data_IF_944101543653
#
_entry.id   IF_944101543653
#
_cell.length_a   1.000
_cell.length_b   1.000
_cell.length_c   1.000
_cell.angle_alpha   90.00
_cell.angle_beta   90.00
_cell.angle_gamma   90.00
#
_symmetry.space_group_name_H-M   'P 1'
#
loop_
_entity.id
_entity.type
_entity.pdbx_description
1 polymer ?
#
# COMPACT_ATOMS: atom_id res chain seq x y z
N UNK A 1 -12.49 24.90 -4.86
CA UNK A 1 -11.51 23.47 -5.82
C UNK A 1 -11.02 24.10 -7.13
N UNK A 2 -9.93 24.05 -6.98
CA UNK A 2 -9.48 25.01 -8.54
C UNK A 2 -9.32 23.85 -9.36
N UNK A 3 -9.12 24.40 -10.74
CA UNK A 3 -8.96 23.24 -11.74
C UNK A 3 -8.01 22.22 -11.77
N UNK A 4 -6.61 23.37 -11.35
CA UNK A 4 -5.91 22.16 -11.07
C UNK A 4 -5.93 20.78 -9.87
N UNK A 5 -6.81 21.10 -8.74
CA UNK A 5 -7.43 20.07 -7.58
C UNK A 5 -8.47 19.42 -7.96
N UNK A 6 -8.94 19.52 -9.52
CA UNK A 6 -10.16 18.88 -9.58
C UNK A 6 -9.37 17.71 -10.78
N UNK A 7 -8.47 18.02 -11.68
CA UNK A 7 -7.53 17.19 -12.55
C UNK A 7 -6.91 16.15 -11.84
N UNK A 8 -6.02 16.79 -10.36
CA UNK A 8 -5.48 15.87 -9.56
C UNK A 8 -6.59 14.69 -8.53
N UNK A 9 -7.40 15.17 -8.56
CA UNK A 9 -8.07 14.10 -7.94
C UNK A 9 -8.25 13.25 -8.98
N UNK A 10 -8.55 13.60 -10.30
CA UNK A 10 -8.82 12.60 -11.16
C UNK A 10 -7.62 11.38 -11.57
N UNK A 11 -6.77 12.07 -11.41
CA UNK A 11 -4.84 11.06 -11.25
C UNK A 11 -4.83 10.58 -9.95
N UNK A 12 -5.41 10.95 -8.72
CA UNK A 12 -5.74 9.99 -7.71
C UNK A 12 -6.71 8.62 -8.02
N UNK A 13 -7.99 9.02 -8.93
CA UNK A 13 -9.00 7.83 -8.89
C UNK A 13 -8.33 7.21 -10.02
N UNK A 14 -7.71 7.16 -11.05
CA UNK A 14 -7.18 6.62 -12.11
C UNK A 14 -5.88 5.76 -11.56
N UNK A 15 -5.12 6.13 -10.47
CA UNK A 15 -4.04 5.93 -9.53
C UNK A 15 -4.47 4.38 -9.12
N UNK A 16 -5.47 4.86 -8.67
CA UNK A 16 -6.10 3.49 -7.77
C UNK A 16 -6.42 2.51 -8.25
N UNK A 17 -6.61 2.44 -9.61
CA UNK A 17 -6.80 1.59 -10.73
C UNK A 17 -5.08 0.35 -10.84
N UNK A 18 -4.42 1.08 -10.36
CA UNK A 18 -3.68 -0.08 -10.37
C UNK A 18 -3.22 -0.61 -9.10
N UNK A 19 -3.73 -0.45 -7.89
CA UNK A 19 -3.84 -1.10 -6.61
C UNK A 19 -3.40 -2.86 -6.64
N UNK A 20 -2.45 -3.61 -6.23
CA UNK A 20 -2.45 -4.81 -6.17
C UNK A 20 -1.16 -5.41 -7.57
N UNK A 21 -1.05 -4.31 -8.39
CA UNK A 21 -0.49 -5.03 -9.75
C UNK A 21 0.61 -4.40 -10.13
N UNK A 22 1.19 -2.82 -9.50
CA UNK A 22 2.16 -2.29 -9.62
C UNK A 22 3.25 -2.43 -8.80
N UNK A 23 3.22 -2.92 -7.48
CA UNK A 23 4.21 -2.87 -6.80
C UNK A 23 5.31 -3.81 -7.46
N UNK A 24 6.48 -3.36 -7.20
CA UNK A 24 7.40 -2.29 -5.77
C UNK A 24 7.10 -1.07 -6.37
N UNK A 25 6.63 -0.82 -7.56
CA UNK A 25 6.28 0.69 -8.08
C UNK A 25 5.33 2.05 -7.70
N UNK A 26 5.13 3.10 -7.78
CA UNK A 26 4.10 3.71 -7.00
C UNK A 26 2.65 3.47 -7.69
N UNK A 27 1.79 3.98 -7.28
CA UNK A 27 0.19 3.97 -7.58
C UNK A 27 0.88 5.90 -8.85
N UNK A 28 0.36 5.43 -9.96
CA UNK A 28 0.52 6.47 -10.68
C UNK A 28 -0.64 7.10 -11.34
N UNK A 29 -1.14 7.55 -11.58
CA UNK A 29 -2.06 8.29 -12.58
C UNK A 29 -1.98 9.77 -13.73
N UNK A 30 -2.28 9.66 -14.45
CA UNK A 30 -1.91 11.02 -15.26
C UNK A 30 -3.07 11.12 -15.99
N UNK A 31 -3.63 12.74 -16.18
CA UNK A 31 -4.13 13.12 -17.08
C UNK A 31 -4.15 14.29 -17.87
N UNK A 32 -4.50 14.36 -18.83
CA UNK A 32 -4.07 15.44 -20.47
C UNK A 32 -5.05 16.11 -20.68
N UNK A 33 -5.25 17.67 -20.41
CA UNK A 33 -5.78 18.64 -20.82
C UNK A 33 -5.66 19.45 -21.88
N UNK A 34 -6.68 20.01 -22.57
CA UNK A 34 -6.66 21.09 -23.79
C UNK A 34 -7.82 22.21 -23.56
N UNK A 35 -7.53 23.75 -22.95
CA UNK A 35 -8.54 24.15 -22.92
C UNK A 35 -9.53 23.99 -22.01
N UNK A 36 -9.23 23.51 -20.48
CA UNK A 36 -10.09 22.91 -19.50
C UNK A 36 -10.53 21.15 -19.68
N UNK A 37 -10.51 20.57 -21.14
CA UNK A 37 -11.12 19.71 -21.60
C UNK A 37 -10.30 18.56 -21.47
N UNK A 38 -10.32 17.48 -20.61
CA UNK A 38 -9.78 16.15 -20.99
C UNK A 38 -9.77 15.54 -22.14
N UNK A 39 -8.14 15.32 -22.53
CA UNK A 39 -8.27 14.59 -23.85
C UNK A 39 -7.29 13.46 -23.89
N UNK A 40 -6.61 13.05 -22.60
CA UNK A 40 -5.97 11.46 -22.30
C UNK A 40 -6.40 11.20 -21.01
N UNK A 41 -5.98 10.28 -21.15
CA UNK A 41 -6.21 9.17 -19.52
C UNK A 41 -5.18 8.15 -19.11
N UNK A 42 -4.13 8.09 -18.59
CA UNK A 42 -3.70 7.21 -18.42
C UNK A 42 -3.50 6.59 -16.82
N UNK A 43 -3.13 5.54 -16.05
CA UNK A 43 -2.07 5.03 -14.66
C UNK A 43 -1.62 3.74 -15.54
N UNK A 44 -0.62 3.81 -14.18
CA UNK A 44 0.52 2.72 -14.17
C UNK A 44 -0.23 1.48 -13.95
N UNK A 45 -0.39 0.70 -14.90
CA UNK A 45 -1.22 -0.74 -14.87
C UNK A 45 -0.58 -2.07 -14.08
N UNK A 46 0.36 -1.92 -14.43
CA UNK A 46 1.45 -3.32 -14.25
C UNK A 46 2.50 -2.85 -13.79
N UNK A 47 2.75 -3.82 -12.84
CA UNK A 47 5.00 -3.59 -12.70
C UNK A 47 5.40 -4.26 -14.29
N UNK A 48 6.73 -3.29 -14.80
CA UNK A 48 7.32 -3.41 -15.62
C UNK A 48 6.61 -3.21 -16.60
N UNK A 49 5.32 -2.42 -17.03
CA UNK A 49 4.40 -2.09 -17.74
C UNK A 49 4.64 -0.35 -18.18
N UNK A 50 4.19 -0.06 -19.08
CA UNK A 50 4.21 1.61 -19.46
C UNK A 50 3.82 2.27 -17.96
N UNK A 51 4.17 3.55 -18.17
CA UNK A 51 4.07 4.60 -17.16
C UNK A 51 2.90 5.06 -17.38
N UNK A 52 1.76 6.12 -16.24
CA UNK A 52 0.79 6.39 -16.24
C UNK A 52 0.67 7.46 -17.38
N UNK A 53 2.09 8.24 -17.56
CA UNK A 53 2.01 9.45 -18.74
C UNK A 53 2.06 9.11 -19.71
N UNK A 54 2.88 7.90 -20.43
CA UNK A 54 3.05 7.31 -21.82
C UNK A 54 1.48 6.27 -22.06
N UNK A 55 0.58 6.21 -20.85
CA UNK A 55 -0.67 5.30 -21.37
C UNK A 55 -1.76 6.64 -21.84
N UNK A 56 -1.28 7.90 -20.87
CA UNK A 56 -2.14 9.52 -21.23
C UNK A 56 -1.74 9.84 -22.40
N UNK A 57 -0.44 10.07 -22.75
CA UNK A 57 -0.32 10.18 -23.86
C UNK A 57 -0.42 9.63 -25.66
N UNK A 58 -0.68 8.72 -25.34
CA UNK A 58 -1.05 6.90 -26.31
C UNK A 58 -2.55 7.24 -26.45
N UNK A 59 -3.47 7.67 -25.11
CA UNK A 59 -4.57 7.93 -25.26
C UNK A 59 -5.18 8.93 -26.35
N UNK A 60 -4.37 10.18 -26.04
CA UNK A 60 -5.01 11.37 -27.15
C UNK A 60 -5.16 11.06 -28.33
N UNK A 61 -6.43 11.17 -28.89
CA UNK A 61 -6.94 11.08 -30.17
C UNK A 61 -6.01 12.09 -31.57
N UNK A 62 -5.98 12.79 -30.70
CA UNK A 62 -5.01 14.03 -31.52
C UNK A 62 -3.65 14.81 -30.81
N UNK A 63 -3.20 14.19 -31.53
CA UNK A 63 -1.43 14.59 -31.02
C UNK A 63 -0.97 15.90 -31.11
N UNK A 64 -1.50 16.32 -31.53
CA UNK A 64 -1.29 17.97 -32.33
C UNK A 64 -1.45 18.62 -30.93
N UNK A 65 -2.59 18.29 -30.44
CA UNK A 65 -2.90 19.48 -29.12
C UNK A 65 -1.92 19.12 -27.93
N UNK A 66 -1.33 18.64 -27.77
CA UNK A 66 -0.20 18.00 -26.93
C UNK A 66 0.75 19.46 -26.34
N UNK A 67 0.65 19.84 -27.54
CA UNK A 67 2.19 21.36 -27.64
C UNK A 67 1.35 22.47 -27.05
N UNK A 68 -0.23 22.25 -26.92
CA UNK A 68 -0.63 23.86 -25.61
C UNK A 68 -1.31 22.88 -24.45
N UNK A 69 -1.20 21.35 -24.28
CA UNK A 69 -1.69 20.98 -23.47
C UNK A 69 -1.39 21.68 -22.29
N UNK A 70 -2.20 20.72 -20.81
CA UNK A 70 -1.93 20.66 -19.69
C UNK A 70 -1.54 19.41 -18.69
N UNK A 71 -0.57 18.63 -18.58
CA UNK A 71 -0.29 17.56 -17.69
C UNK A 71 -0.37 17.70 -16.51
N UNK A 72 -1.21 16.79 -15.83
CA UNK A 72 -1.38 16.77 -14.83
C UNK A 72 -1.00 14.91 -14.47
N UNK A 73 0.23 15.03 -13.06
CA UNK A 73 0.70 13.70 -12.43
C UNK A 73 0.59 13.62 -11.15
N UNK A 74 0.51 12.56 -10.66
CA UNK A 74 0.45 12.66 -9.35
C UNK A 74 1.71 12.06 -8.49
N UNK A 75 2.79 11.73 -9.35
CA UNK A 75 4.36 11.80 -9.39
C UNK A 75 4.47 12.11 -10.26
N UNK A 76 6.46 12.92 -9.46
CA UNK A 76 6.87 13.49 -10.41
C UNK A 76 7.44 12.43 -11.96
N UNK A 77 7.56 13.05 -12.83
CA UNK A 77 7.82 12.14 -14.08
C UNK A 77 9.38 11.69 -14.26
N UNK A 78 9.18 10.47 -14.28
CA UNK A 78 10.50 9.79 -14.33
C UNK A 78 12.03 10.82 -15.29
N UNK A 79 12.81 10.61 -14.48
CA UNK A 79 14.17 11.10 -15.47
C UNK A 79 15.35 10.15 -15.91
N UNK A 80 15.67 8.86 -15.06
CA UNK A 80 16.32 8.22 -15.49
C UNK A 80 15.98 7.39 -16.55
N UNK A 81 16.48 6.85 -17.48
CA UNK A 81 16.23 5.44 -18.39
C UNK A 81 16.27 4.44 -17.59
N UNK A 82 14.67 3.58 -17.86
CA UNK A 82 15.10 2.18 -17.70
C UNK A 82 14.65 1.14 -18.70
N UNK A 83 13.71 0.74 -18.44
CA UNK A 83 13.68 -0.28 -19.65
C UNK A 83 12.91 0.70 -20.95
N UNK A 84 12.03 1.97 -20.84
CA UNK A 84 11.66 2.70 -21.10
C UNK A 84 12.07 3.89 -21.15
N UNK A 85 12.17 4.97 -22.48
CA UNK A 85 12.52 6.18 -22.13
C UNK A 85 12.03 6.69 -21.01
N UNK A 86 13.02 7.87 -20.29
CA UNK A 86 12.43 8.29 -19.39
C UNK A 86 10.53 9.72 -19.61
N UNK A 87 9.80 9.39 -19.09
CA UNK A 87 8.49 10.31 -19.62
C UNK A 87 8.68 11.68 -19.21
N UNK A 88 9.79 12.50 -18.34
CA UNK A 88 10.15 13.91 -18.58
C UNK A 88 10.88 13.76 -20.13
N UNK A 89 11.30 12.92 -20.52
CA UNK A 89 12.20 13.00 -22.07
C UNK A 89 10.99 12.95 -23.04
N UNK A 90 10.42 12.19 -23.01
CA UNK A 90 8.83 12.16 -23.90
C UNK A 90 8.04 13.30 -23.81
N UNK A 91 7.75 13.82 -22.44
CA UNK A 91 6.66 15.26 -22.22
C UNK A 91 7.27 16.53 -22.87
N UNK A 92 8.45 16.79 -23.08
CA UNK A 92 9.34 17.76 -23.58
C UNK A 92 9.38 17.43 -25.15
N UNK A 93 9.77 15.87 -25.52
CA UNK A 93 9.49 16.02 -26.82
C UNK A 93 8.29 16.18 -28.20
N UNK A 94 7.17 15.65 -26.81
CA UNK A 94 5.63 16.80 -27.18
C UNK A 94 5.75 18.15 -27.24
N UNK A 95 6.34 19.02 -26.29
CA UNK A 95 6.38 20.45 -26.35
C UNK A 95 5.36 20.88 -25.49
N UNK A 96 5.19 19.48 -24.37
CA UNK A 96 3.84 20.10 -23.55
C UNK A 96 3.70 21.64 -23.08
N UNK A 97 2.60 22.54 -22.62
CA UNK A 97 2.60 23.93 -22.19
C UNK A 97 2.71 23.78 -20.65
N UNK A 98 2.49 22.86 -19.73
CA UNK A 98 2.41 22.99 -18.40
C UNK A 98 2.46 21.47 -17.65
N UNK A 99 3.19 20.96 -16.75
CA UNK A 99 2.97 19.69 -15.73
C UNK A 99 2.32 20.17 -14.33
N UNK A 100 1.65 19.85 -14.02
CA UNK A 100 0.97 20.16 -12.39
C UNK A 100 1.40 18.46 -11.93
N UNK A 101 2.42 18.72 -11.32
CA UNK A 101 2.72 17.91 -10.15
C UNK A 101 1.99 17.37 -8.71
N UNK A 102 2.00 16.66 -8.21
CA UNK A 102 1.63 16.40 -6.74
C UNK A 102 2.47 16.32 -5.71
N UNK A 103 3.63 15.30 -5.67
CA UNK A 103 4.35 14.77 -5.08
C UNK A 103 5.62 15.01 -5.73
N UNK A 104 6.73 15.62 -5.16
CA UNK A 104 8.36 15.17 -5.67
C UNK A 104 8.95 13.30 -5.13
N UNK A 105 8.99 12.66 -5.95
CA UNK A 105 9.60 11.45 -5.92
C UNK A 105 10.92 11.56 -4.87
N UNK A 106 10.41 10.44 -3.70
CA UNK A 106 11.57 10.34 -3.18
C UNK A 106 12.77 9.27 -3.28
N UNK A 107 12.77 8.81 -4.71
CA UNK A 107 13.86 8.11 -4.92
C UNK A 107 15.09 8.72 -5.31
N UNK A 108 15.85 8.50 -4.15
CA UNK A 108 17.41 9.58 -4.97
C UNK A 108 17.47 9.75 -6.13
N UNK A 109 17.40 8.60 -7.02
CA UNK A 109 18.16 8.52 -8.83
C UNK A 109 16.91 9.52 -9.60
N UNK A 110 15.29 10.15 -9.02
CA UNK A 110 14.56 11.14 -9.88
C UNK A 110 14.78 12.19 -9.03
N UNK A 111 14.45 12.02 -7.76
CA UNK A 111 14.24 13.31 -6.97
C UNK A 111 14.53 14.61 -7.50
N UNK A 112 13.73 15.56 -8.09
CA UNK A 112 13.55 16.84 -8.65
C UNK A 112 14.26 16.60 -10.08
N UNK A 113 14.63 16.14 -10.44
CA UNK A 113 15.46 15.86 -11.61
C UNK A 113 14.59 15.70 -12.61
N UNK A 114 13.56 14.99 -12.79
CA UNK A 114 12.47 15.08 -13.91
C UNK A 114 12.15 16.74 -13.64
N UNK A 115 11.85 17.04 -12.84
CA UNK A 115 10.99 18.33 -12.53
C UNK A 115 11.93 19.47 -13.04
N UNK A 116 13.29 19.82 -12.88
CA UNK A 116 14.43 20.45 -13.46
C UNK A 116 14.53 20.39 -14.91
N UNK A 117 14.52 18.74 -15.56
CA UNK A 117 14.32 18.80 -17.07
C UNK A 117 13.44 19.43 -17.74
N UNK A 118 11.88 19.34 -17.38
CA UNK A 118 11.24 20.17 -17.64
C UNK A 118 11.05 21.35 -17.41
N UNK A 119 11.57 22.09 -16.77
CA UNK A 119 12.00 23.44 -16.72
C UNK A 119 12.91 24.02 -17.29
N UNK A 120 14.00 23.68 -17.49
CA UNK A 120 15.43 23.47 -18.37
C UNK A 120 14.64 23.41 -20.15
N UNK A 121 13.87 22.72 -20.56
CA UNK A 121 13.55 22.77 -21.71
C UNK A 121 11.86 23.92 -21.63
N UNK A 122 11.76 24.80 -20.77
CA UNK A 122 10.76 25.64 -21.00
C UNK A 122 9.28 25.62 -20.30
N UNK A 123 9.24 24.77 -20.00
CA UNK A 123 8.02 23.77 -19.63
C UNK A 123 7.68 24.53 -18.00
N UNK A 124 6.32 25.16 -18.01
CA UNK A 124 5.97 25.19 -16.88
C UNK A 124 5.85 23.94 -16.02
N UNK A 125 6.07 24.27 -14.88
CA UNK A 125 5.73 23.51 -13.56
C UNK A 125 5.24 23.59 -12.49
N UNK A 126 4.34 23.27 -12.11
CA UNK A 126 3.36 23.56 -10.62
C UNK A 126 4.03 22.17 -10.05
N UNK A 127 3.96 22.44 -8.78
CA UNK A 127 3.61 21.10 -7.87
C UNK A 127 3.00 21.49 -6.64
N UNK A 128 3.02 20.53 -5.95
CA UNK A 128 2.54 20.22 -4.59
C UNK A 128 1.24 20.13 -4.49
N UNK A 129 0.66 20.46 -5.76
CA UNK A 129 -0.90 20.14 -5.52
C UNK A 129 -1.43 18.83 -4.90
N UNK A 130 -2.89 19.04 -3.94
CA UNK A 130 -2.88 18.05 -3.13
C UNK A 130 -1.67 17.18 -2.45
N UNK A 131 -0.40 17.83 -2.47
CA UNK A 131 0.46 16.54 -1.69
C UNK A 131 0.35 16.00 -0.72
N UNK A 132 -0.72 16.02 0.44
CA UNK A 132 -0.69 15.30 1.45
C UNK A 132 -1.94 14.05 0.85
N UNK A 133 -2.77 14.68 0.14
CA UNK A 133 -3.60 13.40 -0.40
C UNK A 133 -2.50 12.40 -1.77
N UNK A 134 -2.16 12.83 -2.01
CA UNK A 134 -0.84 11.97 -2.93
C UNK A 134 0.08 11.22 -2.01
N UNK A 135 0.84 11.90 -1.01
CA UNK A 135 1.04 11.06 0.01
C UNK A 135 0.70 10.17 0.33
N UNK A 136 -0.92 10.27 0.87
CA UNK A 136 -1.60 9.13 1.84
C UNK A 136 -1.64 7.98 0.07
N UNK A 137 -2.18 8.29 -0.60
CA UNK A 137 -2.76 7.32 -2.09
C UNK A 137 -1.05 6.25 -1.60
N UNK A 138 0.35 6.95 -2.27
CA UNK A 138 1.38 6.85 -1.85
C UNK A 138 2.57 6.12 -0.93
N UNK A 139 1.60 6.00 0.29
CA UNK A 139 2.12 5.95 1.59
C UNK A 139 2.86 4.89 1.62
N UNK A 140 2.61 3.39 0.86
CA UNK A 140 3.54 2.18 1.23
C UNK A 140 5.30 2.74 0.34
N UNK A 141 4.65 3.25 -1.14
CA UNK A 141 6.24 3.80 -1.61
C UNK A 141 6.55 4.63 -0.65
N UNK A 142 5.94 6.04 -0.13
CA UNK A 142 7.39 6.97 0.55
C UNK A 142 7.68 5.99 1.89
N UNK A 143 7.06 5.31 2.46
CA UNK A 143 7.15 4.35 3.94
C UNK A 143 8.68 3.43 3.15
N UNK A 144 8.35 3.12 2.37
CA UNK A 144 9.58 2.07 1.36
C UNK A 144 10.51 3.35 1.22
N UNK A 145 10.69 4.19 0.65
CA UNK A 145 11.67 4.60 0.09
C UNK A 145 12.57 5.70 0.79
N UNK A 146 11.71 6.24 1.76
CA UNK A 146 12.23 7.32 2.69
C UNK A 146 13.10 6.32 4.49
N UNK A 147 11.55 5.30 4.57
CA UNK A 147 12.05 4.76 6.10
C UNK A 147 12.89 3.34 5.74
N UNK A 148 13.23 2.78 4.95
CA UNK A 148 13.49 1.62 4.37
C UNK A 148 13.15 0.08 5.26
N UNK A 149 11.57 0.24 4.91
CA UNK A 149 10.74 -0.63 5.28
C UNK A 149 9.73 -0.72 5.03
N UNK A 150 9.01 -1.79 5.11
CA UNK A 150 7.28 -1.90 4.57
C UNK A 150 6.53 -1.28 5.12
N UNK A 151 5.68 -0.60 4.67
CA UNK A 151 4.13 0.14 5.55
C UNK A 151 3.24 -1.05 6.24
N UNK A 152 3.48 -1.05 7.46
CA UNK A 152 3.32 -2.25 8.21
C UNK A 152 1.87 -1.90 8.72
N UNK A 153 0.87 -2.58 8.72
CA UNK A 153 -0.68 -2.83 8.70
C UNK A 153 -0.66 -4.12 9.76
N UNK A 154 -1.42 -3.66 10.84
CA UNK A 154 -1.74 -4.52 12.52
C UNK A 154 -3.47 -4.50 11.59
N UNK A 155 -4.13 -6.02 11.80
CA UNK A 155 -4.96 -6.60 11.66
C UNK A 155 -5.50 -7.11 12.60
N UNK A 156 -6.60 -7.39 13.37
CA UNK A 156 -7.50 -8.02 14.11
C UNK A 156 -8.53 -8.01 13.87
N UNK A 157 -9.65 -8.79 14.50
CA UNK A 157 -10.72 -8.64 15.06
C UNK A 157 -11.13 -9.10 16.66
N UNK A 158 -12.04 -8.31 16.87
CA UNK A 158 -12.46 -8.13 18.77
C UNK A 158 -14.56 -8.44 19.09
N UNK A 159 -14.39 -8.66 19.86
CA UNK A 159 -15.52 -8.76 20.35
C UNK A 159 -15.85 -6.76 21.08
N UNK A 160 -16.68 -6.29 21.25
CA UNK A 160 -17.24 -4.75 21.73
C UNK A 160 -16.65 -5.28 22.91
N UNK A 161 -16.19 -5.35 23.93
CA UNK A 161 -15.66 -6.14 25.35
C UNK A 161 -14.82 -6.34 25.33
N UNK A 162 -13.91 -6.38 23.91
CA UNK A 162 -12.01 -6.27 23.52
C UNK A 162 -11.77 -7.92 23.78
N UNK A 163 -12.25 -8.75 23.35
CA UNK A 163 -11.59 -10.23 23.08
C UNK A 163 -11.25 -10.70 21.91
N UNK A 164 -10.80 -11.25 21.72
CA UNK A 164 -9.62 -11.52 20.19
C UNK A 164 -10.34 -13.08 19.90
N UNK A 165 -10.78 -13.99 20.97
CA UNK A 165 -11.02 -15.62 21.05
C UNK A 165 -11.14 -15.93 22.62
N UNK A 166 -12.40 -16.56 23.45
CA UNK A 166 -12.17 -17.21 24.14
C UNK A 166 -11.66 -18.53 24.41
N UNK A 167 -10.82 -18.94 23.57
CA UNK A 167 -9.95 -20.05 23.77
C UNK A 167 -9.31 -20.94 22.69
N UNK A 168 -8.28 -21.90 22.52
CA UNK A 168 -8.00 -22.53 21.38
C UNK A 168 -9.24 -23.49 20.38
N UNK A 169 -10.43 -23.36 21.14
CA UNK A 169 -11.56 -24.52 20.76
C UNK A 169 -12.74 -23.59 20.67
N UNK A 170 -12.79 -22.51 20.61
CA UNK A 170 -13.67 -22.21 20.34
C UNK A 170 -13.93 -22.13 19.23
N UNK A 171 -15.07 -22.02 18.03
CA UNK A 171 -15.23 -21.64 16.94
C UNK A 171 -15.85 -20.71 17.03
N UNK A 172 -16.26 -19.65 17.65
CA UNK A 172 -16.93 -18.17 17.34
C UNK A 172 -16.75 -17.33 16.76
N UNK A 173 -16.85 -17.10 15.44
CA UNK A 173 -16.92 -16.04 14.19
C UNK A 173 -16.79 -14.54 14.64
N UNK A 174 -16.18 -14.01 14.83
CA UNK A 174 -15.73 -12.33 15.36
C UNK A 174 -16.17 -11.67 13.97
N UNK A 175 -15.76 -12.21 13.00
CA UNK A 175 -16.40 -11.76 11.35
C UNK A 175 -17.20 -12.38 11.01
N UNK A 176 -18.62 -11.04 10.40
CA UNK A 176 -18.91 -11.28 9.37
C UNK A 176 -18.67 -11.66 7.61
N UNK A 177 -19.40 -11.76 6.93
CA UNK A 177 -18.95 -11.90 5.61
C UNK A 177 -18.56 -10.53 4.88
N UNK A 178 -19.31 -9.35 5.04
CA UNK A 178 -18.39 -7.99 4.57
C UNK A 178 -17.05 -8.05 5.14
N UNK A 179 -16.52 -8.11 6.50
CA UNK A 179 -15.28 -8.43 6.74
C UNK A 179 -14.22 -8.85 6.42
N UNK A 180 -15.27 -10.42 5.77
CA UNK A 180 -14.36 -11.38 4.97
C UNK A 180 -13.79 -10.90 3.66
N UNK A 181 -14.63 -10.89 2.82
CA UNK A 181 -14.43 -10.01 1.90
C UNK A 181 -13.43 -9.06 1.94
N UNK A 182 -13.57 -7.97 2.43
CA UNK A 182 -12.76 -6.51 3.21
C UNK A 182 -11.59 -7.73 3.30
N UNK A 183 -10.97 -8.28 4.19
CA UNK A 183 -9.85 -8.89 4.05
C UNK A 183 -8.99 -9.58 2.89
N UNK A 184 -10.11 -10.13 2.45
CA UNK A 184 -9.64 -10.75 0.82
C UNK A 184 -9.46 -9.47 -0.18
N UNK A 185 -10.22 -8.90 -0.16
CA UNK A 185 -9.49 -7.53 -0.68
C UNK A 185 -8.17 -7.00 -0.41
N UNK A 186 -8.25 -6.58 0.82
CA UNK A 186 -6.34 -6.26 1.25
C UNK A 186 -5.56 -6.83 1.03
N UNK A 187 -5.86 -8.62 0.97
CA UNK A 187 -4.47 -9.75 0.17
C UNK A 187 -4.59 -9.30 -1.09
N UNK A 188 -5.44 -9.09 -1.70
CA UNK A 188 -4.99 -9.02 -2.95
C UNK A 188 -3.91 -7.53 -3.41
N UNK A 189 -4.24 -6.37 -2.23
CA UNK A 189 -3.61 -4.99 -2.55
C UNK A 189 -2.18 -5.03 -1.76
N UNK A 190 -2.15 -5.80 -0.55
CA UNK A 190 -1.02 -5.82 -0.29
C UNK A 190 -0.01 -6.93 -0.46
N UNK A 191 1.10 -6.37 -0.15
CA UNK A 191 2.26 -7.37 -0.34
C UNK A 191 2.38 -8.39 0.34
N UNK A 192 2.79 -8.53 1.48
CA UNK A 192 2.65 -9.78 2.36
C UNK A 192 2.17 -9.87 3.66
N UNK A 193 1.64 -10.88 4.13
CA UNK A 193 0.81 -11.26 5.20
C UNK A 193 1.62 -12.33 6.24
N UNK A 194 1.68 -11.82 7.50
CA UNK A 194 2.44 -12.17 8.61
C UNK A 194 1.27 -12.93 9.68
N UNK A 195 1.93 -14.12 9.97
CA UNK A 195 1.43 -14.65 11.37
C UNK A 195 2.14 -15.36 12.36
N UNK A 196 2.43 -15.00 13.74
CA UNK A 196 2.92 -15.66 14.55
C UNK A 196 2.70 -17.34 14.50
N UNK A 197 3.85 -18.03 15.20
CA UNK A 197 3.76 -19.37 14.88
C UNK A 197 2.41 -20.51 15.83
N UNK A 198 1.60 -19.48 16.93
CA UNK A 198 0.75 -20.29 17.25
C UNK A 198 -0.52 -19.74 16.54
N UNK A 199 -0.82 -18.76 16.01
CA UNK A 199 -2.00 -18.60 15.07
C UNK A 199 -1.48 -19.61 13.49
N UNK A 200 -0.51 -19.86 13.31
CA UNK A 200 -0.42 -21.01 12.23
C UNK A 200 -0.48 -22.06 12.43
N UNK A 201 -0.57 -22.64 13.70
CA UNK A 201 -0.30 -24.07 13.93
C UNK A 201 -1.95 -23.94 14.69
N UNK A 202 -2.51 -23.27 15.10
CA UNK A 202 -4.28 -23.21 15.41
C UNK A 202 -5.00 -23.15 14.85
N UNK A 203 -5.02 -22.37 13.65
CA UNK A 203 -6.17 -21.78 12.65
C UNK A 203 -5.59 -22.44 11.21
N UNK A 204 -4.35 -22.82 11.01
CA UNK A 204 -3.85 -23.65 9.23
C UNK A 204 -4.02 -22.18 9.09
N UNK A 205 -4.02 -21.27 8.58
CA UNK A 205 -4.67 -19.95 7.14
C UNK A 205 -3.99 -20.13 6.22
N UNK A 206 -4.79 -20.25 5.20
CA UNK A 206 -4.17 -20.03 3.69
C UNK A 206 -3.75 -18.56 3.27
N UNK A 207 -3.93 -17.88 3.92
CA UNK A 207 -3.22 -16.23 3.74
C UNK A 207 -3.57 -15.91 2.17
N UNK A 208 -4.53 -16.85 1.41
CA UNK A 208 -4.95 -16.13 0.15
C UNK A 208 -5.97 -15.62 -0.71
N UNK A 209 -6.18 -15.02 -1.44
CA UNK A 209 -7.18 -14.63 -1.96
C UNK A 209 -8.14 -15.39 -2.48
N UNK A 210 -9.68 -15.65 -2.33
CA UNK A 210 -10.85 -16.44 -2.55
C UNK A 210 -11.89 -15.75 -2.74
N UNK A 211 -12.21 -15.24 -2.27
CA UNK A 211 -13.22 -14.09 -2.15
C UNK A 211 -13.31 -12.79 -2.86
N UNK A 212 -12.23 -12.48 -3.53
CA UNK A 212 -12.04 -10.94 -4.30
C UNK A 212 -11.30 -11.47 -5.61
N UNK A 213 -11.06 -11.03 -6.11
CA UNK A 213 -10.10 -11.33 -7.65
C UNK A 213 -9.20 -10.17 -7.23
N UNK A 214 -7.55 -11.02 -7.01
CA UNK A 214 -6.44 -9.98 -7.61
C UNK A 214 -5.56 -11.35 -7.09
N UNK A 215 -3.71 -10.99 -6.88
CA UNK A 215 -2.75 -11.48 -7.33
C UNK A 215 -2.53 -11.92 -4.97
N UNK A 216 -1.92 -13.16 -5.13
CA UNK A 216 -1.81 -13.86 -3.91
C UNK A 216 -0.78 -13.04 -2.77
N UNK A 217 -1.33 -12.26 -1.80
CA UNK A 217 0.25 -11.72 -1.38
C UNK A 217 1.45 -13.20 -0.96
N UNK A 218 2.63 -12.68 -0.38
CA UNK A 218 3.85 -13.33 0.11
C UNK A 218 3.52 -13.59 1.84
N UNK A 219 3.33 -15.30 1.84
CA UNK A 219 3.20 -15.63 3.35
C UNK A 219 4.56 -15.22 3.98
N UNK A 220 4.21 -14.68 5.07
CA UNK A 220 5.18 -14.78 6.06
C UNK A 220 4.94 -15.14 7.72
N UNK A 221 5.94 -15.87 8.39
CA UNK A 221 5.47 -16.86 9.34
C UNK A 221 6.98 -16.39 10.33
N UNK A 222 6.12 -16.56 11.56
CA UNK A 222 7.28 -15.97 12.61
C UNK A 222 7.34 -17.47 13.12
N UNK A 223 8.28 -18.41 13.08
CA UNK A 223 8.17 -19.83 13.33
C UNK A 223 9.46 -19.90 14.63
N UNK A 224 9.58 -19.43 15.29
CA UNK A 224 10.88 -19.70 15.92
C UNK A 224 10.85 -20.90 16.97
N UNK A 225 12.11 -21.72 16.58
CA UNK A 225 12.72 -23.07 16.84
C UNK A 225 11.91 -24.10 15.82
N UNK A 226 11.21 -23.33 14.62
CA UNK A 226 10.97 -24.39 13.40
C UNK A 226 10.24 -25.61 14.15
N UNK A 227 8.96 -25.22 14.97
CA UNK A 227 8.39 -25.85 15.68
C UNK A 227 6.63 -26.31 14.63
N UNK A 228 6.57 -25.71 13.56
CA UNK A 228 5.10 -25.47 12.63
C UNK A 228 5.35 -26.99 11.73
N UNK A 229 4.02 -27.97 11.75
CA UNK A 229 4.32 -28.84 10.74
C UNK A 229 4.48 -28.11 9.80
N UNK A 230 5.10 -29.31 8.71
CA UNK A 230 4.66 -28.67 7.11
C UNK A 230 3.95 -29.21 6.70
N UNK A 231 2.84 -29.94 7.23
CA UNK A 231 1.21 -30.02 6.56
C UNK A 231 0.87 -29.32 6.54
N UNK A 232 1.28 -27.92 7.16
CA UNK A 232 0.24 -26.62 7.34
C UNK A 232 -0.13 -25.54 5.69
N UNK A 233 -1.40 -25.31 5.66
CA UNK A 233 -1.27 -24.69 4.21
C UNK A 233 0.13 -23.65 4.18
N UNK A 234 -0.04 -23.15 5.30
CA UNK A 234 1.74 -21.99 4.73
C UNK A 234 3.10 -22.96 3.54
N UNK A 235 2.80 -24.28 4.07
CA UNK A 235 3.75 -25.13 3.15
C UNK A 235 3.23 -25.64 2.38
N UNK A 236 2.20 -25.19 1.61
CA UNK A 236 1.39 -26.34 0.50
C UNK A 236 2.17 -26.19 -1.17
N UNK A 237 3.44 -24.99 -0.94
CA UNK A 237 4.10 -24.58 -2.40
C UNK A 237 3.08 -23.83 -3.45
N UNK A 238 1.72 -23.60 -3.03
CA UNK A 238 0.48 -22.71 -4.01
C UNK A 238 1.23 -20.84 -4.01
N UNK A 239 1.76 -20.37 -2.80
CA UNK A 239 2.49 -19.47 -2.64
C UNK A 239 3.63 -19.20 -2.23
N UNK A 240 4.40 -18.38 -2.51
CA UNK A 240 6.01 -18.07 -1.65
C UNK A 240 5.36 -18.03 -0.36
N UNK A 241 6.41 -18.71 0.49
CA UNK A 241 6.26 -18.44 2.34
C UNK A 241 7.72 -18.51 2.68
N UNK A 242 8.38 -17.32 3.40
CA UNK A 242 8.76 -16.48 4.06
C UNK A 242 8.93 -17.12 5.49
N UNK A 243 9.59 -17.85 5.98
CA UNK A 243 9.98 -18.35 7.36
C UNK A 243 11.06 -17.53 8.02
N UNK A 244 10.90 -16.82 8.92
CA UNK A 244 11.83 -16.50 10.03
C UNK A 244 11.44 -17.48 11.62
N UNK A 245 12.49 -18.19 11.54
CA UNK A 245 13.18 -19.25 12.31
C UNK A 245 13.83 -19.19 13.62
N UNK A 246 14.91 -17.80 13.30
CA UNK A 246 16.29 -17.14 14.21
C UNK A 246 16.06 -15.54 14.00
N UNK A 247 15.08 -15.06 14.84
CA UNK A 247 14.73 -13.34 14.52
C UNK A 247 14.78 -13.39 16.00
N UNK A 248 15.57 -12.32 16.55
CA UNK A 248 15.86 -11.40 18.07
C UNK A 248 14.96 -10.32 17.89
N UNK A 249 14.24 -9.50 16.59
CA UNK A 249 13.33 -8.76 16.90
C UNK A 249 12.45 -8.40 15.74
N UNK A 250 11.30 -7.70 15.57
CA UNK A 250 11.35 -7.19 14.45
C UNK A 250 11.32 -5.94 13.47
N UNK A 251 12.12 -5.68 13.44
CA UNK A 251 12.94 -4.75 12.82
C UNK A 251 14.02 -5.41 11.99
N UNK A 252 14.72 -6.38 12.92
CA UNK A 252 15.33 -7.51 11.30
C UNK A 252 14.14 -8.13 10.47
N UNK A 253 13.00 -8.42 10.99
CA UNK A 253 11.96 -9.15 9.77
C UNK A 253 11.82 -7.83 8.50
N UNK A 254 11.40 -6.20 9.19
CA UNK A 254 11.21 -5.18 8.34
C UNK A 254 12.83 -4.94 7.27
N UNK A 255 13.65 -5.06 7.87
CA UNK A 255 14.82 -4.55 7.24
C UNK A 255 14.81 -6.05 5.67
N UNK A 256 14.76 -7.03 6.27
CA UNK A 256 14.65 -8.65 5.23
C UNK A 256 13.91 -8.10 4.34
N UNK A 257 12.41 -7.41 4.61
CA UNK A 257 11.09 -7.48 3.74
C UNK A 257 11.72 -6.15 2.75
N UNK A 258 12.60 -5.06 3.06
CA UNK A 258 12.61 -4.11 2.57
C UNK A 258 13.63 -4.38 1.70
N UNK A 259 14.63 -5.71 1.64
CA UNK A 259 15.80 -5.87 0.88
C UNK A 259 15.33 -7.19 -0.11
N UNK A 260 14.06 -7.41 -0.21
CA UNK A 260 13.26 -8.39 -0.73
C UNK A 260 12.16 -7.66 -2.00
N UNK A 261 12.30 -6.24 -1.65
CA UNK A 261 11.60 -5.02 -2.04
C UNK A 261 9.76 -5.25 -2.05
N UNK A 262 9.58 -5.31 -0.11
CA UNK A 262 8.17 -5.86 -0.14
C UNK A 262 7.91 -4.37 0.71
N UNK A 263 6.81 -3.88 -0.26
CA UNK A 263 6.42 -2.58 0.41
C UNK A 263 5.81 -2.07 1.49
N UNK A 264 4.58 -3.58 1.48
CA UNK A 264 3.50 -3.52 2.79
C UNK A 264 3.60 -4.77 3.07
N UNK A 265 3.21 -5.12 4.96
CA UNK A 265 3.16 -5.68 5.41
C UNK A 265 1.71 -6.27 6.07
N UNK A 266 1.11 -6.69 5.92
CA UNK A 266 0.13 -7.02 7.15
C UNK A 266 0.32 -7.70 8.06
N UNK A 267 0.20 -7.50 9.39
CA UNK A 267 0.29 -8.51 10.56
C UNK A 267 -0.91 -9.01 11.42
N UNK A 268 -1.37 -10.01 10.77
CA UNK A 268 -2.24 -10.67 11.22
C UNK A 268 -2.27 -11.64 11.92
N UNK A 269 -1.81 -11.35 13.34
CA UNK A 269 -1.26 -12.57 14.67
C UNK A 269 -2.33 -12.47 15.65
N UNK A 270 -1.92 -13.59 16.34
CA UNK A 270 -2.30 -13.28 17.76
C UNK A 270 -1.91 -12.27 18.57
N UNK A 271 -2.47 -11.88 19.44
CA UNK A 271 -2.22 -10.81 20.83
C UNK A 271 -0.76 -10.71 20.70
N UNK A 272 -0.04 -11.60 20.98
CA UNK A 272 1.79 -11.42 21.03
C UNK A 272 2.42 -11.15 19.63
N UNK A 273 2.14 -11.47 18.76
CA UNK A 273 2.67 -11.40 17.86
C UNK A 273 2.18 -9.89 16.62
N UNK A 274 0.97 -9.20 17.70
CA UNK A 274 0.99 -7.89 17.10
C UNK A 274 1.31 -6.78 18.39
N UNK A 275 1.30 -7.46 20.08
CA UNK A 275 2.06 -6.65 20.50
C UNK A 275 3.55 -6.51 20.19
N UNK A 276 3.91 -7.32 19.85
CA UNK A 276 5.42 -7.46 19.43
C UNK A 276 5.94 -6.23 18.82
N UNK A 277 4.89 -6.19 17.63
CA UNK A 277 5.29 -4.54 16.86
C UNK A 277 4.88 -3.41 17.01
N UNK A 278 3.29 -3.31 18.26
CA UNK A 278 3.02 -1.69 18.87
C UNK A 278 4.30 -1.72 19.81
N UNK A 279 4.90 -2.89 20.74
CA UNK A 279 6.01 -2.30 22.15
C UNK A 279 6.78 -1.72 21.09
N UNK A 280 7.66 -2.39 19.43
CA UNK A 280 9.21 -1.73 18.92
C UNK A 280 8.31 -0.85 18.24
N UNK A 281 7.10 -0.25 18.69
CA UNK A 281 6.56 1.12 17.73
C UNK A 281 6.38 1.26 16.16
N UNK A 282 6.69 -0.26 15.39
CA UNK A 282 6.72 -0.83 14.05
C UNK A 282 5.60 -0.80 13.77
N UNK A 283 4.76 0.17 13.42
CA UNK A 283 3.28 0.08 12.54
C UNK A 283 3.04 1.30 12.46
N UNK A 284 2.41 1.48 11.09
CA UNK A 284 2.13 2.77 10.27
C UNK A 284 0.26 2.98 10.48
N UNK A 285 -0.41 1.36 10.18
CA UNK A 285 -1.82 1.78 10.37
C UNK A 285 -2.45 0.77 11.22
N UNK A 286 -3.69 0.30 11.72
CA UNK A 286 -4.34 -0.75 12.46
C UNK A 286 -5.59 -0.63 12.00
N UNK A 287 -5.92 -1.95 11.58
CA UNK A 287 -7.32 -2.34 10.67
C UNK A 287 -8.14 -2.92 12.11
N UNK A 288 -8.82 -2.59 12.56
CA UNK A 288 -9.77 -3.63 13.90
C UNK A 288 -10.97 -3.47 13.54
N UNK A 289 -11.59 -4.69 13.23
CA UNK A 289 -13.21 -5.39 13.08
C UNK A 289 -13.86 -5.13 14.52
N UNK A 290 -14.88 -4.62 15.02
CA UNK A 290 -15.20 -4.87 16.18
C UNK A 290 -16.28 -5.95 16.13
N UNK A 291 -17.09 -6.74 16.70
CA UNK A 291 -18.20 -7.36 16.49
C UNK A 291 -19.23 -6.76 17.28
N UNK A 292 -20.66 -6.72 17.62
CA UNK A 292 -21.46 -6.23 18.82
C UNK A 292 -21.41 -7.49 19.66
N UNK A 293 -20.99 -8.34 20.02
CA UNK A 293 -20.93 -9.91 20.45
C UNK A 293 -20.01 -9.32 22.04
N UNK A 294 -20.19 -10.00 22.82
CA UNK A 294 -19.44 -10.27 23.73
C UNK A 294 -18.97 -11.37 24.22
N UNK A 295 -17.56 -11.76 24.66
CA UNK A 295 -17.07 -12.61 25.65
C UNK A 295 -16.92 -12.62 26.70
N UNK A 296 -16.91 -11.57 27.31
CA UNK A 296 -16.38 -11.42 29.18
C UNK A 296 -15.29 -12.41 29.64
N UNK A 297 -14.62 -13.10 28.72
CA UNK A 297 -13.47 -13.84 29.25
C UNK A 297 -12.51 -14.34 27.97
N UNK A 298 -11.66 -14.76 27.85
CA UNK A 298 -10.66 -14.72 27.05
C UNK A 298 -9.61 -14.05 26.45
N UNK A 299 -8.51 -14.52 25.23
CA UNK A 299 -8.13 -13.81 24.76
C UNK A 299 -8.15 -12.42 24.34
N UNK A 300 -7.40 -11.14 25.46
CA UNK A 300 -7.71 -9.77 25.50
C UNK A 300 -6.76 -9.32 24.06
N UNK A 301 -7.19 -8.56 23.17
CA UNK A 301 -6.99 -7.65 22.32
C UNK A 301 -6.07 -6.74 22.74
N UNK A 302 -4.97 -6.18 21.58
CA UNK A 302 -4.49 -5.40 21.64
C UNK A 302 -4.83 -3.96 21.84
N UNK A 303 -4.69 -3.01 22.72
CA UNK A 303 -5.14 -1.54 23.13
C UNK A 303 -3.75 -0.52 22.35
N UNK A 304 -3.99 0.26 21.58
CA UNK A 304 -3.80 1.24 20.54
C UNK A 304 -4.00 2.35 21.25
N UNK A 305 -2.85 3.64 21.11
CA UNK A 305 -3.06 5.21 21.38
C UNK A 305 -4.27 5.46 20.18
N UNK A 306 -4.87 6.76 20.78
CA UNK A 306 -5.69 7.65 19.83
C UNK A 306 -6.97 7.50 19.55
N UNK A 307 -7.06 8.14 18.33
CA UNK A 307 -8.74 8.14 17.72
C UNK A 307 -8.77 7.87 16.98
N UNK A 308 -9.74 6.35 16.58
CA UNK A 308 -9.49 5.77 15.24
C UNK A 308 -10.72 6.39 14.43
N UNK A 309 -10.73 6.25 12.93
CA UNK A 309 -11.82 6.35 12.09
C UNK A 309 -12.61 5.69 11.88
N UNK A 310 -13.62 5.41 12.63
CA UNK A 310 -14.95 4.38 12.63
C UNK A 310 -15.71 4.27 11.14
N UNK A 311 -15.81 2.99 10.42
CA UNK A 311 -16.98 2.98 9.73
C UNK A 311 -18.10 1.57 9.90
N UNK A 312 -18.98 1.64 9.49
CA UNK A 312 -19.92 0.83 9.74
C UNK A 312 -19.71 -0.41 8.46
N UNK A 313 -19.64 -1.65 8.77
CA UNK A 313 -19.56 -2.77 7.72
C UNK A 313 -20.67 -3.96 8.50
N UNK A 314 -21.97 -3.26 8.10
CA UNK A 314 -23.17 -4.24 8.56
C UNK A 314 -23.47 -3.85 9.99
N UNK A 315 -23.30 -5.11 10.74
CA UNK A 315 -23.39 -5.19 12.41
C UNK A 315 -21.83 -4.95 12.97
N UNK A 316 -20.55 -5.21 11.92
CA UNK A 316 -19.68 -5.05 12.67
C UNK A 316 -19.21 -3.36 12.14
N UNK A 317 -18.06 -3.10 12.97
CA UNK A 317 -17.25 -1.68 12.84
C UNK A 317 -15.74 -1.59 12.24
N UNK A 318 -15.47 -1.08 11.35
CA UNK A 318 -14.24 -1.03 11.30
C UNK A 318 -13.70 0.11 11.72
N UNK A 319 -12.37 0.27 12.61
CA UNK A 319 -11.56 1.40 13.18
C UNK A 319 -10.31 0.83 12.74
N UNK A 320 -9.74 2.30 11.95
CA UNK A 320 -9.07 2.46 11.48
C UNK A 320 -8.08 3.37 12.21
N UNK A 321 -6.55 3.02 12.65
CA UNK A 321 -5.76 3.67 13.21
C UNK A 321 -4.87 4.37 12.66
N UNK A 322 -3.96 5.43 13.11
CA UNK A 322 -3.09 5.79 12.52
C UNK A 322 -1.77 6.20 13.45
N UNK A 323 -0.41 5.97 12.92
CA UNK A 323 0.30 6.04 13.88
C UNK A 323 1.26 7.05 13.42
N UNK A 324 1.03 8.57 14.07
CA UNK A 324 2.19 9.22 13.22
C UNK A 324 3.84 9.58 13.98
N UNK A 325 3.89 8.76 15.06
CA UNK A 325 4.81 8.62 15.62
C UNK A 325 6.15 7.73 15.31
N UNK A 326 5.87 6.91 14.02
CA UNK A 326 6.96 5.83 13.28
C UNK A 326 8.25 6.44 13.04
N UNK A 327 9.56 6.22 13.31
CA UNK A 327 10.58 6.65 13.04
C UNK A 327 11.36 5.65 11.99
N UNK A 328 12.06 6.47 11.01
CA UNK A 328 13.39 5.62 10.27
C UNK A 328 13.70 4.17 10.52
N UNK A 329 14.00 3.44 9.93
CA UNK A 329 14.64 2.44 10.79
C UNK A 329 16.46 2.59 10.76
N UNK A 330 17.30 2.62 11.70
CA UNK A 330 18.31 3.29 11.83
C UNK A 330 19.09 2.38 10.23
N UNK A 331 20.10 3.26 9.79
CA UNK A 331 21.00 2.87 8.89
C UNK A 331 22.27 2.33 9.03
N UNK A 332 22.18 0.80 8.94
CA UNK A 332 23.48 0.00 9.16
C UNK A 332 24.05 -0.09 8.44
#
# INVERSE_FOLDING_TARGET
MTSDEHFMRRCFDLALKGIGSVSPNPLVGCVITHNNEIIGEGWHKKYGGPHAEVNAVASVADQSLLSSATVYVNLEPCSHHGKTPPCADMLVAHHVKKVVISNVDSNELVAGKGIEKLREAGIEVVTSILESGGRYLNRRFFTFMEQRRPYIILKWAQTSDGFMSRGSNDPSRISNEITQQLVHRWRSEEDAFLVGTQTAATDNPRLNVREWTGRNPVRVVIDRNSRLDKSLHLFDGTQPTIVYDKINEVHDIAGDLYTRKIQSLVVEGGATTLNLFISAGLWDEARVFVAPIKFHDGLKAPVLPGNPVATNLGDNKLLVYQNFSVRPLPVK
#
